data_IF_781730778152
#
_entry.id   IF_781730778152
#
_cell.length_a   1.000
_cell.length_b   1.000
_cell.length_c   1.000
_cell.angle_alpha   90.00
_cell.angle_beta   90.00
_cell.angle_gamma   90.00
#
_symmetry.space_group_name_H-M   'P 1'
#
loop_
_entity.id
_entity.type
_entity.pdbx_description
1 polymer ?
#
# COMPACT_ATOMS: atom_id res chain seq x y z
N UNK A 1 -40.32 -0.70 12.08
CA UNK A 1 -39.65 -1.19 12.89
C UNK A 1 -38.10 -0.29 13.05
N UNK A 2 -37.86 0.29 14.38
CA UNK A 2 -37.03 1.31 14.40
C UNK A 2 -35.56 0.58 14.94
N UNK A 3 -34.33 0.72 14.28
CA UNK A 3 -32.91 -0.36 14.68
C UNK A 3 -32.34 0.84 16.02
N UNK A 4 -32.39 2.20 15.81
CA UNK A 4 -31.94 2.87 16.38
C UNK A 4 -31.63 3.05 17.83
N UNK A 5 -30.79 2.84 18.86
CA UNK A 5 -30.84 2.82 20.25
C UNK A 5 -30.67 1.17 20.52
N UNK A 6 -30.48 0.17 19.68
CA UNK A 6 -30.80 -1.29 20.26
C UNK A 6 -28.86 -1.46 20.19
N UNK A 7 -28.47 -2.20 21.38
CA UNK A 7 -27.15 -3.27 20.94
C UNK A 7 -27.32 -4.12 19.89
N UNK A 8 -26.70 -3.66 19.04
CA UNK A 8 -27.03 -5.24 17.47
C UNK A 8 -25.31 -5.52 17.56
N UNK A 9 -25.22 -7.19 17.31
CA UNK A 9 -23.73 -7.65 16.87
C UNK A 9 -23.49 -6.56 15.54
N UNK A 10 -22.39 -6.75 15.42
CA UNK A 10 -21.57 -6.04 14.60
C UNK A 10 -21.49 -6.97 13.41
N UNK A 11 -22.16 -6.52 11.71
CA UNK A 11 -22.44 -7.75 11.05
C UNK A 11 -21.04 -8.08 10.75
N UNK A 12 -19.79 -7.47 10.66
CA UNK A 12 -18.66 -8.23 10.57
C UNK A 12 -18.17 -8.76 10.91
N UNK A 13 -18.13 -8.52 12.50
CA UNK A 13 -17.98 -9.44 13.79
C UNK A 13 -17.57 -10.66 13.63
N UNK A 14 -17.96 -11.19 13.00
CA UNK A 14 -17.78 -13.15 12.67
C UNK A 14 -16.75 -12.92 12.01
N UNK A 15 -16.56 -12.49 10.67
CA UNK A 15 -15.67 -12.37 9.55
C UNK A 15 -13.90 -12.25 10.41
N UNK A 16 -14.12 -10.86 11.31
CA UNK A 16 -12.89 -10.31 11.91
C UNK A 16 -12.45 -11.33 12.95
N UNK A 17 -13.36 -12.21 13.79
CA UNK A 17 -12.96 -12.59 15.06
C UNK A 17 -12.03 -14.40 14.20
N UNK A 18 -12.61 -14.57 13.18
CA UNK A 18 -12.55 -15.84 12.44
C UNK A 18 -11.44 -15.38 11.59
N UNK A 19 -10.92 -14.71 11.37
CA UNK A 19 -9.81 -14.64 10.30
C UNK A 19 -10.40 -14.47 8.77
N UNK A 20 -11.83 -14.19 8.31
CA UNK A 20 -12.01 -14.32 7.19
C UNK A 20 -12.48 -13.40 6.75
N UNK A 21 -12.50 -12.49 7.50
CA UNK A 21 -12.08 -10.68 6.97
C UNK A 21 -10.70 -10.09 6.45
N UNK A 22 -10.78 -9.75 4.72
CA UNK A 22 -9.75 -9.70 3.64
C UNK A 22 -9.36 -8.11 4.39
N UNK A 23 -8.24 -8.05 4.23
CA UNK A 23 -7.99 -6.68 4.64
C UNK A 23 -6.51 -6.39 3.18
N UNK A 24 -6.32 -5.11 3.00
CA UNK A 24 -5.63 -4.71 2.07
C UNK A 24 -4.55 -5.17 1.36
N UNK A 25 -3.87 -6.26 2.23
CA UNK A 25 -2.42 -6.91 1.90
C UNK A 25 -2.63 -8.04 1.89
N UNK A 26 -4.10 -8.59 1.62
CA UNK A 26 -4.67 -10.21 1.33
C UNK A 26 -4.53 -10.69 0.17
N UNK A 27 -4.96 -9.43 -0.41
CA UNK A 27 -5.64 -9.95 -1.91
C UNK A 27 -4.39 -10.67 -2.72
N UNK A 28 -4.22 -11.72 -3.28
CA UNK A 28 -3.35 -12.09 -4.50
C UNK A 28 -3.74 -11.76 -5.36
N UNK A 29 -2.42 -11.57 -6.12
CA UNK A 29 -2.54 -11.32 -7.83
C UNK A 29 -1.69 -11.87 -8.29
N UNK A 30 -1.73 -12.05 -9.60
CA UNK A 30 -0.42 -12.42 -10.34
C UNK A 30 0.71 -11.23 -10.63
N UNK A 31 1.99 -11.69 -10.40
CA UNK A 31 3.05 -10.89 -10.55
C UNK A 31 2.87 -9.39 -9.65
N UNK A 32 2.40 -9.69 -8.57
CA UNK A 32 2.15 -8.84 -7.34
C UNK A 32 3.55 -8.60 -6.80
N UNK A 33 4.06 -7.02 -7.00
CA UNK A 33 5.24 -6.28 -6.54
C UNK A 33 4.78 -5.68 -5.15
N UNK A 34 6.16 -6.15 -4.30
CA UNK A 34 5.99 -5.30 -3.00
C UNK A 34 7.15 -3.95 -3.05
N UNK A 35 6.11 -2.76 -2.51
CA UNK A 35 7.44 -1.38 -2.67
C UNK A 35 8.01 -1.33 -0.90
N UNK A 36 9.12 -0.79 -0.85
CA UNK A 36 9.69 -0.01 0.85
C UNK A 36 9.76 1.09 0.32
N UNK A 37 9.78 1.74 1.56
CA UNK A 37 9.52 3.41 1.05
C UNK A 37 10.88 4.16 2.15
N UNK A 38 11.96 4.87 1.48
CA UNK A 38 12.65 5.51 2.07
C UNK A 38 12.25 7.13 3.03
N UNK A 39 12.22 6.66 3.88
CA UNK A 39 11.58 8.53 4.50
C UNK A 39 13.22 9.48 4.41
N UNK A 40 12.36 10.68 4.79
CA UNK A 40 13.44 11.64 4.74
C UNK A 40 13.65 11.68 6.54
N UNK A 41 15.04 11.84 6.80
CA UNK A 41 16.03 11.83 8.24
C UNK A 41 15.84 13.45 8.39
N UNK A 42 15.10 14.21 7.69
CA UNK A 42 15.02 15.73 8.41
C UNK A 42 13.60 16.00 8.44
N UNK A 43 13.11 17.06 8.94
CA UNK A 43 11.94 17.52 9.24
C UNK A 43 11.86 18.45 8.27
N UNK A 44 13.13 19.33 7.62
CA UNK A 44 12.61 20.52 6.64
C UNK A 44 14.02 20.50 6.20
N UNK A 45 13.68 20.24 4.68
CA UNK A 45 14.68 20.44 3.59
C UNK A 45 14.35 20.44 2.49
N UNK A 46 15.60 20.35 1.01
CA UNK A 46 15.22 20.09 -0.19
C UNK A 46 15.89 18.96 -0.47
N UNK A 47 15.51 18.30 -0.93
CA UNK A 47 15.87 16.83 -2.44
C UNK A 47 16.75 17.52 -2.95
N UNK A 48 18.12 17.56 -2.89
CA UNK A 48 19.01 17.88 -3.93
C UNK A 48 19.26 16.54 -5.05
N UNK A 49 19.36 15.66 -4.20
CA UNK A 49 19.20 14.05 -5.45
C UNK A 49 18.84 13.11 -4.74
N UNK A 50 18.67 11.76 -5.45
CA UNK A 50 18.38 10.46 -4.40
C UNK A 50 19.25 9.31 -5.77
N UNK A 51 20.27 8.51 -5.16
CA UNK A 51 20.92 7.89 -5.68
C UNK A 51 20.40 6.66 -5.67
N UNK A 52 19.68 5.86 -6.18
CA UNK A 52 18.98 4.42 -6.66
C UNK A 52 19.77 3.49 -7.04
N UNK A 53 21.06 3.48 -7.30
CA UNK A 53 22.24 3.05 -8.27
C UNK A 53 22.52 1.11 -7.69
N UNK A 54 22.53 1.37 -6.35
CA UNK A 54 22.81 0.37 -5.39
C UNK A 54 21.71 -0.52 -5.31
N UNK A 55 20.40 0.00 -5.21
CA UNK A 55 19.22 -0.73 -5.07
C UNK A 55 18.83 -1.39 -6.24
N UNK A 56 18.50 -0.47 -7.37
CA UNK A 56 18.54 -1.24 -9.24
C UNK A 56 19.51 -2.00 -9.78
N UNK A 57 20.56 -2.32 -8.52
CA UNK A 57 21.47 -3.34 -8.83
C UNK A 57 21.22 -4.68 -8.52
N UNK A 58 20.20 -4.87 -7.42
CA UNK A 58 20.21 -6.10 -6.88
C UNK A 58 18.89 -6.99 -7.68
N UNK A 59 19.21 -8.61 -7.77
CA UNK A 59 18.36 -8.99 -8.38
C UNK A 59 17.04 -8.97 -7.89
N UNK A 60 16.19 -8.49 -8.42
CA UNK A 60 14.17 -8.92 -8.13
C UNK A 60 13.89 -7.32 -7.78
N UNK A 61 15.14 -6.21 -7.71
CA UNK A 61 14.75 -5.26 -7.70
C UNK A 61 13.99 -4.88 -9.05
N UNK A 62 12.71 -4.30 -9.30
CA UNK A 62 11.89 -4.21 -10.65
C UNK A 62 12.03 -2.37 -10.96
N UNK A 63 11.70 -1.70 -10.07
CA UNK A 63 11.81 -0.43 -10.21
C UNK A 63 12.57 0.38 -9.00
N UNK A 64 13.38 1.10 -9.12
CA UNK A 64 13.96 2.25 -8.34
C UNK A 64 13.93 3.56 -8.34
N UNK A 65 12.45 4.48 -9.33
CA UNK A 65 12.63 5.83 -9.82
C UNK A 65 11.82 6.30 -8.64
N UNK A 66 12.84 7.34 -8.10
CA UNK A 66 11.63 8.65 -6.93
C UNK A 66 10.53 9.36 -8.19
N UNK A 67 10.16 8.64 -9.01
CA UNK A 67 8.97 9.02 -10.33
C UNK A 67 7.67 9.45 -8.93
N UNK A 68 7.39 8.41 -7.97
CA UNK A 68 6.39 8.27 -7.25
C UNK A 68 5.89 9.69 -7.04
N UNK A 69 6.80 10.69 -6.68
CA UNK A 69 6.43 12.23 -6.37
C UNK A 69 5.23 12.58 -7.20
N UNK A 70 5.70 12.18 -8.41
CA UNK A 70 5.18 12.50 -9.95
C UNK A 70 4.11 11.78 -10.53
N UNK A 71 4.23 10.15 -10.26
CA UNK A 71 3.45 9.31 -10.67
C UNK A 71 2.01 9.38 -11.21
N UNK A 72 1.45 10.03 -11.77
CA UNK A 72 -0.02 9.17 -12.83
C UNK A 72 0.25 7.74 -13.13
N UNK A 73 -0.57 7.09 -12.40
CA UNK A 73 -0.79 5.83 -12.07
C UNK A 73 -1.27 5.66 -13.91
N UNK A 74 -0.98 4.96 -14.60
CA UNK A 74 -1.81 4.00 -15.75
C UNK A 74 -3.34 3.96 -14.94
N UNK A 75 -4.11 4.95 -15.42
CA UNK A 75 -5.00 4.55 -15.25
C UNK A 75 -5.34 3.26 -16.37
N UNK A 76 -5.63 1.77 -16.29
CA UNK A 76 -5.84 0.71 -16.36
C UNK A 76 -6.70 0.89 -17.49
N UNK A 77 -6.72 1.05 -19.02
CA UNK A 77 -8.35 1.23 -19.63
C UNK A 77 -8.78 -0.44 -19.69
N UNK A 78 -9.78 -0.64 -19.24
CA UNK A 78 -10.45 -2.14 -19.53
C UNK A 78 -10.57 -2.84 -19.19
#
# INVERSE_FOLDING_TARGET
>A
MSVIGKPLDRVDGLLKVTGQARYAGEFPEDGLLHGSVVSSTIAKGRVLRIDASKALALPGVVDGTAGWINAQLPLESG
#
